data_IF_344684012361
#
_entry.id   IF_344684012361
#
_cell.length_a   1.000
_cell.length_b   1.000
_cell.length_c   1.000
_cell.angle_alpha   90.00
_cell.angle_beta   90.00
_cell.angle_gamma   90.00
#
_symmetry.space_group_name_H-M   'P 1'
#
loop_
_entity.id
_entity.type
_entity.pdbx_description
1 polymer ?
#
# COMPACT_ATOMS: atom_id res chain seq x y z
N UNK A 1 15.15 -2.33 -6.10
CA UNK A 1 14.54 -2.50 -7.47
C UNK A 1 14.60 -3.38 -8.11
N UNK A 2 14.00 -4.40 -9.12
CA UNK A 2 14.37 -5.21 -9.82
C UNK A 2 13.32 -4.70 -11.12
N UNK A 3 13.20 -5.60 -11.92
CA UNK A 3 12.44 -5.92 -13.20
C UNK A 3 10.98 -5.26 -13.29
N UNK A 4 10.62 -6.24 -12.44
CA UNK A 4 9.60 -6.08 -12.25
C UNK A 4 8.70 -4.79 -11.69
N UNK A 5 9.35 -3.95 -11.09
CA UNK A 5 8.63 -2.99 -10.41
C UNK A 5 8.88 -1.62 -11.61
N UNK A 6 9.63 -1.74 -12.57
CA UNK A 6 10.01 -0.84 -14.29
C UNK A 6 9.09 -0.47 -14.61
N UNK A 7 7.72 -1.37 -14.47
CA UNK A 7 6.77 -1.31 -15.60
C UNK A 7 5.49 -0.13 -14.59
N UNK A 8 5.56 -0.04 -13.65
CA UNK A 8 4.96 0.79 -12.21
C UNK A 8 5.75 2.00 -12.40
N UNK A 9 6.72 2.10 -12.35
CA UNK A 9 7.67 3.15 -12.44
C UNK A 9 7.25 4.04 -14.46
N UNK A 10 7.39 3.67 -15.27
CA UNK A 10 7.21 3.71 -16.78
C UNK A 10 5.46 4.50 -16.57
N UNK A 11 4.66 3.88 -15.81
CA UNK A 11 3.44 3.91 -15.73
C UNK A 11 3.32 5.28 -14.50
N UNK A 12 4.02 5.68 -13.82
CA UNK A 12 4.16 6.37 -12.61
C UNK A 12 4.64 8.12 -13.72
N UNK A 13 5.61 7.68 -14.41
CA UNK A 13 6.40 8.31 -15.72
C UNK A 13 5.36 8.87 -15.84
N UNK A 14 4.37 8.05 -17.02
CA UNK A 14 3.88 8.69 -17.99
C UNK A 14 2.57 9.70 -17.46
N UNK A 15 2.13 9.07 -16.68
CA UNK A 15 1.20 9.81 -15.40
C UNK A 15 1.91 11.42 -15.24
N UNK A 16 3.09 11.31 -14.94
CA UNK A 16 3.49 12.76 -14.82
C UNK A 16 3.95 13.66 -15.57
N UNK A 17 3.76 13.19 -17.02
CA UNK A 17 4.13 13.64 -18.40
C UNK A 17 2.56 13.92 -18.93
N UNK A 18 1.76 13.58 -18.25
CA UNK A 18 0.47 13.72 -18.61
C UNK A 18 -0.27 14.60 -17.69
N UNK A 19 0.66 15.85 -17.18
CA UNK A 19 0.52 16.54 -15.58
C UNK A 19 -0.22 16.37 -14.92
N UNK A 20 -0.46 15.13 -13.93
CA UNK A 20 -0.75 14.32 -13.11
C UNK A 20 0.83 14.47 -11.57
N UNK A 21 0.22 14.22 -10.61
CA UNK A 21 1.31 13.84 -9.85
C UNK A 21 1.34 13.06 -8.85
N UNK A 22 2.31 12.79 -9.30
CA UNK A 22 2.68 10.66 -8.79
C UNK A 22 2.99 10.58 -7.07
N UNK A 23 2.35 9.72 -6.81
CA UNK A 23 2.74 9.50 -5.59
C UNK A 23 3.35 7.72 -5.03
N UNK A 24 5.02 7.98 -4.93
CA UNK A 24 5.35 6.78 -4.21
C UNK A 24 5.53 6.41 -3.03
N UNK A 25 4.63 5.38 -2.59
CA UNK A 25 4.64 5.35 -1.34
C UNK A 25 5.64 4.34 -1.17
N UNK A 26 6.46 4.56 -0.18
CA UNK A 26 7.51 3.15 0.65
C UNK A 26 6.59 2.46 1.99
N UNK A 27 6.84 1.10 1.42
CA UNK A 27 6.05 0.46 2.43
C UNK A 27 7.36 0.33 3.76
N UNK A 28 7.63 1.32 4.80
CA UNK A 28 8.34 0.63 5.64
C UNK A 28 7.99 0.45 6.71
N UNK A 29 6.79 0.76 7.38
CA UNK A 29 5.77 0.27 8.49
C UNK A 29 5.61 -1.11 8.06
N UNK A 30 5.08 -1.51 6.61
CA UNK A 30 4.09 -2.60 6.63
C UNK A 30 5.77 -3.69 6.31
N UNK A 31 7.03 -2.98 5.97
CA UNK A 31 8.07 -3.92 5.84
C UNK A 31 8.48 -4.57 7.30
N UNK A 32 8.05 -4.00 8.39
CA UNK A 32 8.09 -4.42 9.49
C UNK A 32 7.38 -5.59 10.02
N UNK A 33 6.50 -5.82 9.10
CA UNK A 33 5.70 -7.00 9.63
C UNK A 33 5.63 -7.97 8.46
N UNK A 34 6.01 -8.13 7.23
CA UNK A 34 6.63 -8.49 6.26
C UNK A 34 5.09 -8.87 5.31
N UNK A 35 5.29 -8.20 4.35
CA UNK A 35 4.47 -8.72 3.38
C UNK A 35 3.92 -10.31 2.51
N UNK A 36 2.87 -10.75 2.97
CA UNK A 36 2.76 -12.05 2.74
C UNK A 36 2.31 -12.35 0.71
N UNK A 37 1.92 -11.25 0.54
CA UNK A 37 1.49 -11.27 -0.96
C UNK A 37 3.00 -12.12 -1.75
N UNK A 38 2.21 -12.97 -2.80
CA UNK A 38 3.22 -14.01 -3.80
C UNK A 38 4.16 -14.98 -3.37
N UNK A 39 3.98 -15.03 -2.08
CA UNK A 39 5.22 -16.04 -1.94
C UNK A 39 4.46 -16.85 -0.57
N UNK A 40 4.85 -18.28 -0.26
CA UNK A 40 4.91 -19.58 0.73
C UNK A 40 5.87 -19.21 1.75
N UNK A 41 6.38 -18.16 2.30
CA UNK A 41 7.45 -17.93 3.59
C UNK A 41 7.02 -16.71 3.64
N UNK A 42 7.09 -16.60 4.97
CA UNK A 42 6.97 -15.20 6.05
C UNK A 42 8.59 -14.58 5.32
N UNK A 43 8.59 -13.19 5.39
CA UNK A 43 10.06 -12.31 5.15
C UNK A 43 10.56 -12.38 6.11
N UNK A 44 11.48 -12.43 6.55
CA UNK A 44 12.40 -12.13 7.71
C UNK A 44 12.13 -10.21 8.12
N UNK A 45 11.44 -9.88 9.38
CA UNK A 45 11.36 -8.82 9.79
C UNK A 45 12.37 -7.83 9.70
N UNK A 46 12.37 -6.77 9.21
CA UNK A 46 13.73 -6.01 9.19
C UNK A 46 13.87 -5.02 10.05
N UNK A 47 15.21 -4.56 10.69
CA UNK A 47 15.38 -3.83 11.21
C UNK A 47 14.78 -1.91 10.69
N UNK A 48 14.47 -0.90 11.81
CA UNK A 48 14.28 0.45 11.46
C UNK A 48 15.61 0.75 10.40
N UNK A 49 17.02 0.79 10.61
CA UNK A 49 17.99 1.23 10.12
C UNK A 49 17.90 1.11 8.79
N UNK A 50 18.22 -0.66 8.53
CA UNK A 50 17.91 -0.81 7.16
C UNK A 50 16.75 -1.05 6.12
N UNK A 51 15.64 -0.52 6.65
CA UNK A 51 14.33 0.04 6.25
C UNK A 51 14.74 1.42 5.62
N UNK A 52 15.17 2.44 6.33
CA UNK A 52 15.97 3.77 6.15
C UNK A 52 16.56 3.68 5.31
N UNK A 53 17.58 3.11 5.27
CA UNK A 53 18.62 2.63 4.24
C UNK A 53 17.81 2.57 2.53
N UNK A 54 17.14 1.55 2.92
CA UNK A 54 16.35 0.89 1.76
C UNK A 54 15.46 1.66 1.02
N UNK A 55 14.92 3.07 1.87
CA UNK A 55 14.16 4.16 1.75
C UNK A 55 14.87 4.67 0.69
N UNK A 56 16.12 5.57 1.06
CA UNK A 56 17.06 6.06 0.41
C UNK A 56 17.56 5.69 -0.86
N UNK A 57 18.29 4.15 -1.10
CA UNK A 57 18.24 3.29 -1.86
C UNK A 57 17.28 3.67 -3.19
N UNK A 58 15.99 3.02 -2.50
CA UNK A 58 14.61 3.58 -3.56
C UNK A 58 14.45 5.16 -4.13
N UNK A 59 14.74 5.84 -3.30
CA UNK A 59 14.48 7.33 -4.09
C UNK A 59 15.43 7.80 -4.90
N UNK A 60 16.86 7.29 -4.72
CA UNK A 60 17.60 6.87 -5.98
C UNK A 60 17.55 6.61 -7.01
N UNK A 61 17.12 5.66 -7.16
CA UNK A 61 16.63 4.95 -8.36
C UNK A 61 15.36 5.54 -8.72
N UNK A 62 14.19 5.79 -8.04
CA UNK A 62 13.33 6.39 -8.74
C UNK A 62 13.47 7.55 -8.92
N UNK A 63 14.12 7.90 -8.86
CA UNK A 63 14.53 9.71 -9.26
C UNK A 63 15.27 9.37 -10.58
N UNK A 64 15.63 8.38 -11.35
CA UNK A 64 15.89 8.18 -12.25
C UNK A 64 14.53 8.52 -13.54
N UNK A 65 13.38 8.27 -13.37
CA UNK A 65 12.35 8.10 -13.97
C UNK A 65 11.49 9.08 -13.59
N UNK A 66 11.70 9.17 -12.01
CA UNK A 66 10.43 10.24 -11.88
C UNK A 66 11.56 11.40 -11.21
N UNK A 67 10.51 12.69 -11.73
CA UNK A 67 10.95 13.90 -11.13
C UNK A 67 10.10 14.40 -9.74
N UNK A 68 10.93 14.43 -8.85
CA UNK A 68 10.36 14.66 -7.17
C UNK A 68 10.63 16.16 -7.17
N UNK A 69 11.92 16.93 -8.08
CA UNK A 69 11.85 18.37 -7.78
C UNK A 69 10.38 19.07 -7.77
N UNK A 70 9.97 20.57 -7.31
CA UNK A 70 9.18 21.50 -7.32
C UNK A 70 7.67 20.95 -6.77
N UNK A 71 7.68 19.63 -6.42
CA UNK A 71 6.23 19.41 -5.79
C UNK A 71 5.76 18.03 -6.82
N UNK A 72 6.40 18.51 -8.15
CA UNK A 72 6.11 17.46 -9.11
C UNK A 72 5.56 16.33 -9.03
N UNK A 73 6.28 15.38 -7.87
CA UNK A 73 5.80 13.99 -7.14
C UNK A 73 6.79 14.07 -5.92
N UNK A 74 5.22 13.12 -4.95
CA UNK A 74 5.72 12.83 -3.68
C UNK A 74 6.85 11.66 -3.69
N UNK A 75 7.71 11.29 -2.50
CA UNK A 75 8.26 10.58 -2.09
C UNK A 75 7.72 10.62 -0.34
N UNK A 76 6.52 9.34 -0.22
CA UNK A 76 6.00 9.00 1.26
C UNK A 76 6.56 8.02 1.98
N UNK A 77 6.57 7.58 2.96
CA UNK A 77 6.39 6.26 3.63
C UNK A 77 5.51 6.00 5.01
N UNK A 78 4.54 4.70 4.83
CA UNK A 78 3.34 4.48 5.43
C UNK A 78 3.97 4.42 6.83
N UNK A 79 5.54 3.96 7.46
CA UNK A 79 5.39 4.17 8.45
C UNK A 79 5.15 5.64 8.99
N UNK A 80 5.32 6.61 8.35
CA UNK A 80 4.96 8.15 9.27
C UNK A 80 3.38 7.99 9.96
N UNK A 81 2.79 7.09 9.64
CA UNK A 81 1.33 7.18 9.99
C UNK A 81 0.65 5.83 10.58
N UNK A 82 1.32 4.09 10.36
CA UNK A 82 1.15 3.17 10.72
C UNK A 82 1.66 2.48 11.90
N UNK A 83 2.97 3.45 12.01
CA UNK A 83 3.81 2.89 13.41
C UNK A 83 3.10 3.42 14.84
N UNK A 84 1.89 5.02 14.19
CA UNK A 84 1.47 5.88 15.43
C UNK A 84 0.17 4.99 16.18
N UNK A 85 -0.73 4.41 15.03
CA UNK A 85 -1.82 4.00 15.27
C UNK A 85 -1.91 3.23 16.50
N UNK A 86 -3.31 3.64 17.16
CA UNK A 86 -3.11 2.94 18.66
C UNK A 86 -4.45 2.09 18.11
N UNK A 87 -4.53 0.58 18.12
CA UNK A 87 -4.78 -0.67 18.02
C UNK A 87 -6.07 -0.56 18.13
N UNK A 88 -6.61 -0.08 19.34
CA UNK A 88 -8.20 -0.16 19.71
C UNK A 88 -8.68 1.14 18.86
N UNK A 89 -8.35 2.23 18.59
CA UNK A 89 -8.73 3.02 17.66
C UNK A 89 -9.13 2.43 16.17
N UNK A 90 -8.49 1.69 15.77
CA UNK A 90 -8.20 1.01 14.57
C UNK A 90 -9.30 0.15 14.49
N UNK A 91 -9.78 -0.55 15.41
CA UNK A 91 -10.24 -1.29 15.61
C UNK A 91 -11.86 -0.61 15.64
N UNK A 92 -12.03 0.20 16.58
CA UNK A 92 -13.26 0.96 16.26
C UNK A 92 -13.82 1.77 14.89
N UNK A 93 -12.87 2.55 14.49
CA UNK A 93 -13.11 3.12 13.47
C UNK A 93 -12.79 2.60 12.14
N UNK A 94 -11.78 1.40 11.97
CA UNK A 94 -11.54 1.31 10.45
C UNK A 94 -12.15 -0.20 10.36
N UNK A 95 -12.49 -0.78 11.81
CA UNK A 95 -12.79 -2.29 11.78
C UNK A 95 -14.16 -2.45 10.92
N UNK A 96 -15.39 -2.04 11.88
CA UNK A 96 -16.57 -1.72 10.65
C UNK A 96 -16.80 -1.85 9.60
N UNK A 97 -15.64 -1.23 9.15
CA UNK A 97 -15.75 -1.07 7.46
C UNK A 97 -15.49 -2.13 6.16
N UNK A 98 -14.98 -3.20 7.38
CA UNK A 98 -14.05 -4.52 6.83
C UNK A 98 -15.13 -5.76 7.05
N UNK A 99 -16.16 -6.59 5.94
CA UNK A 99 -16.09 -7.85 6.53
C UNK A 99 -15.54 -8.94 6.24
N UNK A 100 -15.34 -9.38 7.53
CA UNK A 100 -14.26 -10.54 7.39
C UNK A 100 -14.77 -12.13 6.40
N UNK A 101 -16.30 -12.33 6.43
CA UNK A 101 -16.58 -13.49 5.68
C UNK A 101 -16.44 -12.30 3.88
N UNK A 102 -16.17 -11.32 3.70
CA UNK A 102 -16.15 -10.88 2.42
C UNK A 102 -14.22 -10.96 1.83
N UNK A 103 -14.01 -10.09 2.83
CA UNK A 103 -12.45 -10.84 2.43
C UNK A 103 -11.38 -11.88 2.23
N UNK A 104 -12.24 -12.98 3.05
CA UNK A 104 -12.17 -14.78 3.01
C UNK A 104 -12.23 -14.78 1.47
N UNK A 105 -13.32 -14.16 0.91
CA UNK A 105 -13.73 -14.81 -0.61
C UNK A 105 -13.09 -14.15 -1.77
N UNK A 106 -11.66 -12.68 -0.94
CA UNK A 106 -10.53 -12.79 -2.14
C UNK A 106 -9.94 -13.61 -2.40
N UNK A 107 -9.11 -13.67 -3.78
CA UNK A 107 -8.60 -14.76 -4.32
C UNK A 107 -7.23 -15.01 -3.38
N UNK A 108 -6.31 -13.62 -2.73
CA UNK A 108 -4.99 -14.10 -2.47
C UNK A 108 -5.61 -14.33 -1.14
N UNK A 109 -6.76 -14.67 -0.18
CA UNK A 109 -6.70 -15.00 0.89
C UNK A 109 -7.19 -16.93 0.51
N UNK A 110 -7.99 -17.01 -0.39
CA UNK A 110 -8.54 -18.07 -1.04
C UNK A 110 -7.13 -19.32 -1.53
N UNK A 111 -6.14 -19.25 -1.79
CA UNK A 111 -5.05 -19.56 -1.46
C UNK A 111 -4.53 -19.97 -0.71
N UNK A 112 -4.63 -19.23 0.49
CA UNK A 112 -3.81 -19.11 1.58
C UNK A 112 -4.56 -19.75 2.94
N UNK A 113 -5.75 -20.28 2.87
CA UNK A 113 -6.75 -20.67 4.00
C UNK A 113 -6.27 -22.25 3.74
N UNK A 114 -6.18 -22.68 2.51
CA UNK A 114 -5.79 -24.45 2.18
C UNK A 114 -4.14 -24.66 3.16
N UNK A 115 -3.98 -23.54 3.69
CA UNK A 115 -2.24 -23.29 4.19
C UNK A 115 -2.33 -23.25 5.73
N UNK A 116 -3.45 -22.59 6.30
CA UNK A 116 -3.51 -21.71 7.18
C UNK A 116 -3.26 -20.44 7.06
N UNK A 117 -3.87 -18.95 7.34
CA UNK A 117 -4.01 -17.92 7.09
C UNK A 117 -3.72 -17.35 8.45
N UNK A 118 -2.64 -16.75 8.50
CA UNK A 118 -2.44 -16.18 10.48
C UNK A 118 -3.19 -14.53 10.01
N UNK A 119 -3.24 -14.51 11.38
CA UNK A 119 -4.27 -13.40 11.57
C UNK A 119 -3.24 -11.88 11.46
N UNK A 120 -1.92 -12.07 11.04
CA UNK A 120 -0.93 -10.73 10.38
C UNK A 120 -1.19 -10.67 9.07
N UNK A 121 -1.18 -11.87 8.30
CA UNK A 121 -1.56 -11.78 6.71
C UNK A 121 -2.64 -11.30 6.78
N UNK A 122 -4.17 -11.95 7.14
CA UNK A 122 -5.05 -11.26 7.37
C UNK A 122 -5.21 -9.92 7.34
N UNK A 123 -4.62 -9.21 8.41
CA UNK A 123 -4.83 -7.37 8.83
C UNK A 123 -3.91 -6.86 7.65
N UNK A 124 -3.32 -7.63 6.80
CA UNK A 124 -2.00 -6.77 5.81
C UNK A 124 -3.00 -5.90 4.60
N UNK A 125 -4.09 -6.61 4.18
CA UNK A 125 -5.04 -6.17 3.20
C UNK A 125 -5.70 -4.91 4.12
N UNK A 126 -5.70 -4.80 5.34
CA UNK A 126 -6.36 -3.82 6.19
C UNK A 126 -5.55 -2.39 6.35
N UNK A 127 -4.68 -3.08 6.58
CA UNK A 127 -3.32 -1.81 6.41
C UNK A 127 -3.03 -0.90 5.63
N UNK A 128 -3.00 -1.83 4.08
CA UNK A 128 -3.02 -1.27 2.82
C UNK A 128 -3.99 -0.83 2.56
N UNK A 129 -5.22 -0.84 2.72
CA UNK A 129 -6.66 0.03 2.32
C UNK A 129 -6.16 0.97 2.94
N UNK A 130 -5.49 0.92 4.67
CA UNK A 130 -5.47 2.21 5.11
C UNK A 130 -4.15 3.28 4.31
N UNK A 131 -3.57 2.86 4.22
CA UNK A 131 -2.86 3.45 2.92
C UNK A 131 -3.43 4.24 2.19
N UNK A 132 -4.00 3.88 1.25
CA UNK A 132 -4.82 4.48 0.44
C UNK A 132 -6.02 5.41 0.83
N UNK A 133 -6.50 4.94 2.21
CA UNK A 133 -7.21 6.55 2.83
C UNK A 133 -6.64 7.56 3.35
N UNK A 134 -5.37 7.28 4.03
CA UNK A 134 -4.71 8.31 4.31
C UNK A 134 -4.15 8.74 3.63
N UNK A 135 -4.00 8.59 2.33
CA UNK A 135 -2.81 9.17 0.70
C UNK A 135 -4.36 9.92 0.22
N UNK A 136 -5.45 9.41 0.46
CA UNK A 136 -6.52 10.14 -0.16
C UNK A 136 -6.90 11.55 0.67
N UNK A 137 -6.87 11.16 1.79
CA UNK A 137 -7.08 12.82 2.89
C UNK A 137 -6.16 13.19 2.96
N UNK A 138 -4.70 13.17 3.09
CA UNK A 138 -3.55 13.96 3.37
C UNK A 138 -3.10 14.67 2.06
N UNK A 139 -3.55 13.73 0.69
CA UNK A 139 -2.83 14.45 -0.51
C UNK A 139 -3.83 14.37 -1.77
N UNK A 140 -4.96 13.96 -1.64
CA UNK A 140 -5.97 14.04 -2.50
C UNK A 140 -5.90 13.15 -3.59
N UNK A 141 -4.84 11.88 -3.16
CA UNK A 141 -4.45 10.86 -3.93
C UNK A 141 -5.95 9.86 -4.16
N UNK A 142 -6.33 10.37 -5.59
CA UNK A 142 -7.72 9.51 -5.40
C UNK A 142 -7.83 8.34 -6.50
N UNK A 143 -6.41 7.74 -7.30
CA UNK A 143 -6.24 6.45 -7.89
C UNK A 143 -4.77 5.70 -7.31
N UNK A 144 -5.21 4.62 -6.93
CA UNK A 144 -4.17 3.54 -6.42
C UNK A 144 -4.04 2.57 -7.85
N UNK A 145 -2.38 2.36 -7.91
CA UNK A 145 -2.23 1.20 -9.37
C UNK A 145 -0.86 0.35 -8.94
N UNK A 146 -1.61 -1.02 -9.13
CA UNK A 146 -0.47 -2.24 -8.77
C UNK A 146 -0.11 -3.30 -9.58
N UNK A 147 0.35 -3.95 -9.38
CA UNK A 147 0.71 -5.41 -10.22
C UNK A 147 -0.81 -6.01 -9.55
N UNK A 148 -1.60 -7.63 -10.34
CA UNK A 148 -2.51 -8.42 -10.31
C UNK A 148 -2.29 -8.61 -8.86
N UNK A 149 -1.13 -9.03 -8.36
CA UNK A 149 -1.33 -9.48 -6.81
C UNK A 149 -1.79 -8.37 -5.63
N UNK A 150 -1.79 -6.97 -5.89
CA UNK A 150 -2.21 -6.09 -5.07
C UNK A 150 -3.58 -5.82 -5.02
N UNK A 151 -4.48 -6.34 -6.21
CA UNK A 151 -5.39 -5.91 -6.54
C UNK A 151 -6.62 -6.24 -5.76
N UNK A 152 -6.66 -6.97 -4.80
CA UNK A 152 -7.67 -6.96 -3.87
C UNK A 152 -7.21 -5.99 -2.53
N UNK A 153 -6.35 -5.57 -2.25
CA UNK A 153 -5.41 -4.72 -1.58
C UNK A 153 -6.16 -3.34 -1.84
N UNK A 154 -6.12 -3.24 -3.28
CA UNK A 154 -6.30 -1.45 -4.02
C UNK A 154 -7.77 -1.34 -4.07
N UNK A 155 -8.69 -2.51 -3.88
CA UNK A 155 -10.09 -2.71 -4.02
C UNK A 155 -10.37 -2.35 -2.23
N UNK A 156 -10.22 -2.66 -1.38
CA UNK A 156 -9.66 -2.83 -0.10
C UNK A 156 -9.77 -1.27 0.25
N UNK A 157 -8.78 -0.44 -0.32
CA UNK A 157 -8.73 1.26 0.20
C UNK A 157 -9.92 1.74 -1.14
N UNK A 158 -10.31 1.49 -2.08
CA UNK A 158 -11.68 2.07 -2.44
C UNK A 158 -12.62 1.99 -1.73
N UNK A 159 -12.87 0.82 -1.35
CA UNK A 159 -14.42 0.58 -0.66
C UNK A 159 -14.27 0.95 0.87
N UNK A 160 -12.81 1.16 1.52
CA UNK A 160 -12.79 2.07 2.48
C UNK A 160 -13.50 3.54 2.75
N UNK A 161 -12.29 4.14 1.56
CA UNK A 161 -12.83 5.65 1.21
C UNK A 161 -14.52 5.54 0.90
N UNK A 162 -14.79 4.73 -0.02
CA UNK A 162 -16.16 4.88 -0.39
C UNK A 162 -17.05 4.40 1.15
N UNK A 163 -16.97 3.94 1.89
CA UNK A 163 -17.58 4.01 2.87
C UNK A 163 -17.38 4.88 4.10
N UNK A 164 -16.49 5.21 4.32
CA UNK A 164 -16.20 6.05 5.43
C UNK A 164 -15.90 7.74 4.80
N UNK A 165 -15.66 7.92 3.51
CA UNK A 165 -16.39 9.25 3.51
C UNK A 165 -17.24 9.90 2.08
N UNK A 166 -18.04 9.09 1.38
CA UNK A 166 -19.00 8.92 0.57
C UNK A 166 -18.00 9.35 -0.36
N UNK A 167 -16.97 9.04 -0.77
CA UNK A 167 -16.22 9.87 -2.15
C UNK A 167 -15.75 8.79 -2.97
N UNK A 168 -15.60 8.94 -4.21
CA UNK A 168 -14.85 7.97 -4.68
C UNK A 168 -13.47 8.08 -5.21
N UNK A 169 -13.07 7.13 -5.21
CA UNK A 169 -11.38 6.71 -5.54
C UNK A 169 -11.63 5.39 -6.81
N UNK A 170 -10.21 5.23 -7.56
CA UNK A 170 -9.41 3.94 -8.42
C UNK A 170 -9.05 3.77 -8.39
N UNK A 171 -9.01 2.10 -8.43
CA UNK A 171 -7.95 1.30 -8.51
C UNK A 171 -7.45 0.75 -10.18
N UNK A 172 -6.60 1.01 -10.27
CA UNK A 172 -6.13 0.01 -11.52
C UNK A 172 -4.88 -0.62 -12.17
#
# INVERSE_FOLDING_TARGET
LHVGHFMALCLMKRLQMAGNKPIALIGGGTAMIGDPSGRTDMRQMMTKETINHNVECFKKQMSRFIDFSDDKALLVNNADWLLDLNYVDVLRDIGPHFSVNRMLTAECYKQRMERGLSFLEFNYMIMQSFDFYTLFQKYGCNMEFGGDDQWSNMLGGTELIRRKLGKDAYAM
#
